data_IF_768791474058
#
_entry.id   IF_768791474058
#
_cell.length_a   1.000
_cell.length_b   1.000
_cell.length_c   1.000
_cell.angle_alpha   90.00
_cell.angle_beta   90.00
_cell.angle_gamma   90.00
#
_symmetry.space_group_name_H-M   'P 1'
#
loop_
_entity.id
_entity.type
_entity.pdbx_description
1 polymer ?
#
# COMPACT_ATOMS: atom_id res chain seq x y z
N UNK A 1 36.26 41.44 26.91
CA UNK A 1 35.86 40.82 26.21
C UNK A 1 34.77 39.71 26.47
N UNK A 2 33.78 39.98 26.29
CA UNK A 2 32.48 39.42 26.47
C UNK A 2 31.60 39.09 25.31
N UNK A 3 32.04 38.02 24.87
CA UNK A 3 31.09 37.38 23.48
C UNK A 3 29.80 37.32 23.61
N UNK A 4 29.29 38.18 23.40
CA UNK A 4 27.53 37.74 23.09
C UNK A 4 26.96 37.16 21.69
N UNK A 5 26.41 35.76 21.73
CA UNK A 5 25.64 35.34 20.64
C UNK A 5 24.69 35.83 20.82
N UNK A 6 24.08 35.78 19.40
CA UNK A 6 22.68 35.93 18.94
C UNK A 6 22.15 34.72 18.26
N UNK A 7 21.32 33.95 19.33
CA UNK A 7 20.39 33.21 18.71
C UNK A 7 19.15 33.73 18.17
N UNK A 8 18.60 33.54 17.30
CA UNK A 8 16.96 34.00 16.70
C UNK A 8 17.66 34.01 15.16
N UNK A 9 17.45 33.27 14.02
CA UNK A 9 16.65 33.69 13.00
C UNK A 9 16.13 31.94 12.50
N UNK A 10 15.51 31.32 13.31
CA UNK A 10 14.75 30.14 12.37
C UNK A 10 13.91 30.78 11.74
N UNK A 11 13.77 31.03 10.55
CA UNK A 11 12.97 31.13 9.45
C UNK A 11 12.17 30.20 9.27
N UNK A 12 10.95 30.87 10.14
CA UNK A 12 9.39 30.63 10.14
C UNK A 12 8.85 29.51 7.82
N UNK A 13 9.34 28.43 7.67
CA UNK A 13 9.32 28.05 6.33
C UNK A 13 7.91 28.07 6.42
N UNK A 14 7.15 28.91 5.67
CA UNK A 14 6.05 29.33 4.97
C UNK A 14 5.30 28.19 3.89
N UNK A 15 6.15 27.16 3.89
CA UNK A 15 5.90 26.21 3.00
C UNK A 15 4.92 25.26 3.14
N UNK A 16 4.21 24.83 4.23
CA UNK A 16 2.93 24.78 4.96
C UNK A 16 1.90 24.97 4.12
N UNK A 17 1.82 25.69 3.44
CA UNK A 17 0.41 26.34 2.17
C UNK A 17 0.28 26.19 0.87
N UNK A 18 2.09 25.26 0.59
CA UNK A 18 2.09 25.39 -0.87
C UNK A 18 2.35 23.66 -0.74
N UNK A 19 1.53 22.89 -0.75
CA UNK A 19 1.66 21.56 -1.03
C UNK A 19 3.00 20.76 -2.01
N UNK A 20 3.17 19.52 -1.19
CA UNK A 20 4.10 18.68 -1.39
C UNK A 20 4.91 19.30 -3.31
N UNK A 21 6.30 19.48 -3.55
CA UNK A 21 6.98 20.03 -4.33
C UNK A 21 6.88 18.77 -5.28
N UNK A 22 6.93 17.49 -4.83
CA UNK A 22 7.13 15.96 -5.92
C UNK A 22 5.63 15.99 -6.18
N UNK A 23 4.70 16.41 -5.74
CA UNK A 23 3.27 16.51 -5.70
C UNK A 23 2.61 17.22 -6.50
N UNK A 24 2.75 17.73 -7.49
CA UNK A 24 2.76 18.97 -8.52
C UNK A 24 1.25 18.42 -8.36
N UNK A 25 0.11 19.07 -8.64
CA UNK A 25 -1.48 18.88 -8.20
C UNK A 25 -2.20 17.56 -7.39
N UNK A 26 -1.68 16.97 -6.50
CA UNK A 26 -1.82 16.33 -5.31
C UNK A 26 -2.31 17.29 -4.27
N UNK A 27 -3.53 17.65 -3.93
CA UNK A 27 -3.68 18.25 -3.11
C UNK A 27 -3.14 17.68 -1.88
N UNK A 28 -3.20 18.80 -0.58
CA UNK A 28 -2.71 18.22 0.77
C UNK A 28 -4.18 18.24 1.39
N UNK A 29 -3.78 16.79 2.22
CA UNK A 29 -5.09 16.09 2.83
C UNK A 29 -4.89 15.95 4.73
N UNK A 30 -5.47 16.58 5.22
CA UNK A 30 -5.53 16.97 6.47
C UNK A 30 -5.97 15.54 7.36
N UNK A 31 -5.46 15.04 8.41
CA UNK A 31 -5.40 13.58 8.90
C UNK A 31 -4.77 12.93 9.51
N UNK A 32 -4.66 11.60 10.15
CA UNK A 32 -3.75 11.15 10.26
C UNK A 32 -3.44 9.79 10.49
N UNK A 33 -2.41 8.84 10.48
CA UNK A 33 -2.93 7.12 10.39
C UNK A 33 -3.31 6.89 11.25
N UNK A 34 -4.57 5.99 11.61
CA UNK A 34 -5.01 5.30 12.20
C UNK A 34 -4.46 3.78 12.10
N UNK A 35 -3.94 2.86 12.84
CA UNK A 35 -4.06 1.46 12.84
C UNK A 35 -5.34 0.68 12.49
N UNK A 36 -5.61 0.34 11.70
CA UNK A 36 -7.01 -0.50 11.01
C UNK A 36 -6.70 -2.29 11.79
N UNK A 37 -6.14 -2.52 12.00
CA UNK A 37 -5.55 -4.15 12.61
C UNK A 37 -4.55 -3.83 12.32
N UNK A 38 -3.99 -5.17 13.75
CA UNK A 38 -2.68 -5.74 13.63
C UNK A 38 -3.17 -7.09 14.37
N UNK A 39 -1.67 -7.94 14.49
CA UNK A 39 -1.63 -9.44 14.65
C UNK A 39 -1.05 -9.30 16.02
N UNK A 40 -1.80 -10.65 17.13
CA UNK A 40 -0.87 -10.73 18.07
C UNK A 40 -0.66 -11.91 17.98
N UNK A 41 1.14 -12.73 17.77
CA UNK A 41 1.05 -13.66 18.33
C UNK A 41 0.95 -14.47 19.50
N UNK A 42 0.51 -15.43 19.24
CA UNK A 42 0.51 -16.07 20.84
C UNK A 42 1.43 -17.40 20.80
N UNK A 43 1.46 -17.28 22.29
CA UNK A 43 2.69 -18.30 23.52
C UNK A 43 2.00 -19.55 22.73
N UNK A 44 2.89 -20.60 23.21
CA UNK A 44 3.33 -21.80 22.87
C UNK A 44 1.78 -23.16 22.86
N UNK A 45 0.72 -22.55 23.66
CA UNK A 45 -0.54 -23.54 23.22
C UNK A 45 -1.71 -23.61 22.16
N UNK A 46 -1.49 -22.49 21.30
CA UNK A 46 -2.24 -22.17 20.49
C UNK A 46 -1.55 -22.28 19.11
N UNK A 47 -2.32 -22.53 18.04
CA UNK A 47 -2.44 -23.14 16.61
C UNK A 47 -1.80 -21.81 15.82
N UNK A 48 -2.61 -20.98 15.95
CA UNK A 48 -2.73 -19.71 14.88
C UNK A 48 -2.49 -18.67 15.47
N UNK A 49 -1.90 -17.46 15.23
CA UNK A 49 -1.95 -15.77 16.00
C UNK A 49 -3.61 -15.09 15.41
N UNK A 50 -3.64 -14.28 15.97
CA UNK A 50 -5.18 -13.56 16.12
C UNK A 50 -4.76 -12.00 15.13
N UNK A 51 -5.87 -11.97 14.21
CA UNK A 51 -6.26 -10.15 14.00
C UNK A 51 -7.37 -9.72 14.62
N UNK A 52 -6.24 -8.33 15.45
CA UNK A 52 -7.36 -7.68 16.12
C UNK A 52 -7.35 -6.53 15.38
N UNK A 53 -8.83 -6.11 15.14
CA UNK A 53 -9.65 -5.29 14.57
C UNK A 53 -9.82 -3.79 15.43
N UNK A 54 -9.02 -2.37 15.09
CA UNK A 54 -9.47 -1.65 15.61
C UNK A 54 -10.51 -0.96 15.90
N UNK A 55 -11.43 -1.26 17.32
CA UNK A 55 -12.93 -0.46 17.46
C UNK A 55 -13.06 1.14 16.71
N UNK A 56 -11.87 2.02 16.94
CA UNK A 56 -12.51 3.37 16.59
C UNK A 56 -12.07 3.48 15.03
N UNK A 57 -11.24 2.83 14.35
CA UNK A 57 -10.87 2.80 12.47
C UNK A 57 -12.32 2.10 12.44
N UNK A 58 -12.71 1.09 12.68
CA UNK A 58 -14.25 0.78 12.54
C UNK A 58 -15.40 1.32 11.98
N UNK A 59 -15.05 2.47 13.75
CA UNK A 59 -16.64 3.38 13.60
C UNK A 59 -16.16 4.24 12.60
N UNK A 60 -15.19 4.50 12.23
CA UNK A 60 -15.24 5.99 11.50
C UNK A 60 -15.54 5.35 9.87
N UNK A 61 -14.98 3.93 9.73
CA UNK A 61 -15.51 3.29 8.29
C UNK A 61 -17.19 2.97 8.29
N UNK A 62 -17.77 3.13 9.66
CA UNK A 62 -18.95 2.66 9.71
C UNK A 62 -20.11 3.92 9.43
N UNK A 63 -19.49 5.19 9.55
CA UNK A 63 -19.92 6.69 9.44
C UNK A 63 -20.14 7.01 8.16
N UNK A 64 -19.74 6.38 6.87
CA UNK A 64 -19.18 6.36 5.48
C UNK A 64 -20.46 5.77 4.87
N UNK A 65 -21.69 6.64 4.52
CA UNK A 65 -22.17 6.66 3.69
C UNK A 65 -22.27 6.72 1.90
N UNK A 66 -20.61 7.31 1.56
CA UNK A 66 -20.55 7.63 -0.05
C UNK A 66 -19.44 6.27 -0.10
N UNK A 67 -20.45 6.15 -1.74
CA UNK A 67 -19.53 5.05 -1.86
C UNK A 67 -17.77 5.09 -1.66
N UNK A 68 -16.99 4.23 -1.35
CA UNK A 68 -16.21 3.66 -0.77
C UNK A 68 -14.72 2.90 -1.77
N UNK A 69 -13.57 3.63 -2.21
CA UNK A 69 -12.93 2.99 -2.98
C UNK A 69 -11.63 2.88 -2.22
N UNK A 70 -10.84 2.16 -2.13
CA UNK A 70 -9.81 1.48 -1.05
C UNK A 70 -8.56 1.54 -2.12
N UNK A 71 -7.37 2.09 -1.83
CA UNK A 71 -5.96 2.14 -2.21
C UNK A 71 -5.22 1.12 -1.23
N UNK A 72 -4.80 0.48 -1.16
CA UNK A 72 -3.96 -0.22 -0.46
C UNK A 72 -2.13 -0.57 -1.42
N UNK A 73 -1.35 0.09 -0.33
CA UNK A 73 -0.08 0.17 -0.88
C UNK A 73 1.07 -1.38 -0.32
N UNK A 74 0.86 -1.96 -0.75
CA UNK A 74 1.82 -3.70 -0.81
C UNK A 74 2.86 -3.76 -1.18
N UNK A 75 3.67 -4.00 -0.48
CA UNK A 75 5.16 -4.33 -1.14
C UNK A 75 6.41 -4.54 -0.29
N UNK A 76 7.70 -4.80 -0.60
CA UNK A 76 8.28 -5.62 0.18
C UNK A 76 8.80 -4.21 1.25
N UNK A 77 9.30 -4.71 2.91
CA UNK A 77 9.74 -4.09 3.89
C UNK A 77 10.94 -2.96 3.50
N UNK A 78 11.03 -1.95 3.77
CA UNK A 78 11.76 -0.54 3.69
C UNK A 78 11.96 -0.24 2.41
N UNK A 79 10.89 -0.58 1.66
CA UNK A 79 10.96 -0.17 0.23
C UNK A 79 9.96 1.24 0.02
N UNK A 80 9.79 1.82 0.54
CA UNK A 80 9.14 3.25 0.38
C UNK A 80 8.00 3.62 0.11
N UNK A 81 6.93 2.16 0.88
CA UNK A 81 5.30 2.36 0.56
C UNK A 81 4.79 3.05 1.27
N UNK A 82 4.69 3.18 2.68
CA UNK A 82 4.91 4.55 3.66
C UNK A 82 4.69 5.90 3.16
N UNK A 83 5.98 6.01 2.23
CA UNK A 83 6.27 7.57 1.59
C UNK A 83 5.45 7.72 0.51
N UNK A 84 5.09 6.62 -0.33
CA UNK A 84 4.19 6.53 -1.17
C UNK A 84 2.73 6.82 -1.28
N UNK A 85 2.69 6.22 0.40
CA UNK A 85 1.00 6.70 1.13
C UNK A 85 0.75 8.19 1.14
N UNK A 86 2.20 8.61 2.07
CA UNK A 86 1.89 10.07 2.55
C UNK A 86 1.89 10.78 0.88
N UNK A 87 2.66 10.66 -0.21
CA UNK A 87 2.35 11.20 -1.30
C UNK A 87 0.90 11.64 -1.93
N UNK A 88 0.31 9.94 -1.51
CA UNK A 88 -1.11 10.40 -1.84
C UNK A 88 -1.95 11.63 -1.34
N UNK A 89 -1.71 11.48 0.20
CA UNK A 89 -1.77 12.55 1.10
C UNK A 89 -1.35 13.97 0.65
N UNK A 90 -0.51 14.34 -0.61
CA UNK A 90 0.08 15.46 -0.93
C UNK A 90 0.72 15.95 0.31
N UNK A 91 1.59 15.20 1.35
CA UNK A 91 2.78 15.25 2.74
C UNK A 91 3.41 14.44 2.68
N UNK A 92 4.21 14.41 3.74
CA UNK A 92 5.37 13.84 3.70
C UNK A 92 5.59 12.99 5.36
N UNK A 93 4.97 13.98 6.11
CA UNK A 93 4.70 13.52 7.57
C UNK A 93 3.51 12.96 8.15
N UNK A 94 3.00 12.27 7.20
CA UNK A 94 1.64 10.99 7.42
C UNK A 94 1.99 9.37 8.31
N UNK A 95 1.92 9.10 7.46
CA UNK A 95 2.22 7.51 7.84
C UNK A 95 3.88 7.30 8.22
N UNK A 96 3.99 6.49 9.12
CA UNK A 96 5.21 6.72 9.74
C UNK A 96 6.67 5.77 8.61
N UNK A 97 7.34 6.84 8.42
CA UNK A 97 8.80 6.39 7.45
C UNK A 97 9.50 5.85 8.05
N UNK A 98 9.65 5.33 9.35
CA UNK A 98 10.44 4.69 10.05
C UNK A 98 12.35 4.02 9.73
N UNK A 99 12.93 5.00 9.99
CA UNK A 99 14.21 4.89 10.18
C UNK A 99 14.69 3.47 10.66
N UNK A 100 13.88 2.76 11.71
CA UNK A 100 14.78 2.14 12.85
C UNK A 100 14.81 0.65 12.04
N UNK A 101 16.03 -0.20 12.81
CA UNK A 101 16.56 -1.87 12.15
C UNK A 101 14.98 -2.60 12.12
N UNK A 102 13.92 -2.18 13.30
CA UNK A 102 12.66 -3.48 13.33
C UNK A 102 11.38 -3.01 12.40
N UNK A 103 10.51 -3.72 11.92
CA UNK A 103 9.59 -3.32 11.04
C UNK A 103 8.70 -2.36 11.45
N UNK A 104 8.66 -0.83 11.38
CA UNK A 104 8.23 0.13 11.51
C UNK A 104 6.17 -0.13 11.27
N UNK A 105 5.76 -0.39 10.48
CA UNK A 105 4.17 -0.78 9.92
C UNK A 105 4.26 -2.45 10.49
N UNK A 106 3.31 -2.49 11.59
CA UNK A 106 2.99 -3.85 11.71
C UNK A 106 1.30 -3.56 11.99
N UNK A 107 0.77 -4.68 11.11
CA UNK A 107 -0.45 -4.66 10.40
C UNK A 107 -0.73 -3.88 9.53
N UNK A 108 -2.12 -3.49 9.24
CA UNK A 108 -2.36 -2.38 8.42
C UNK A 108 -3.06 -1.05 9.29
N UNK A 109 -2.29 -0.08 8.90
CA UNK A 109 -2.94 1.61 9.17
C UNK A 109 -3.91 2.09 7.65
N UNK A 110 -4.67 2.94 8.24
CA UNK A 110 -5.61 3.34 7.35
C UNK A 110 -5.05 4.97 7.48
N UNK A 111 -5.40 6.01 6.29
CA UNK A 111 -5.47 7.09 6.64
C UNK A 111 -7.01 8.00 6.98
N UNK A 112 -7.03 8.66 7.72
CA UNK A 112 -8.37 9.05 8.82
C UNK A 112 -8.79 10.67 8.39
N UNK A 113 -9.38 11.46 8.01
CA UNK A 113 -10.64 10.46 7.48
C UNK A 113 -10.57 10.39 6.09
N UNK A 114 -11.21 9.40 5.57
CA UNK A 114 -11.14 8.98 4.02
C UNK A 114 -11.52 10.16 3.42
N UNK A 115 -10.59 10.81 2.28
CA UNK A 115 -10.89 12.02 1.38
C UNK A 115 -12.21 12.07 0.71
N UNK A 116 -12.31 12.61 -0.07
CA UNK A 116 -13.31 13.44 -0.99
C UNK A 116 -12.92 12.78 -2.37
N UNK A 117 -13.37 12.12 -3.15
CA UNK A 117 -12.95 12.16 -4.46
C UNK A 117 -14.73 12.68 -5.86
N UNK A 118 -15.01 13.48 -6.12
CA UNK A 118 -16.00 13.87 -6.84
C UNK A 118 -15.39 13.67 -8.10
N UNK A 119 -16.04 12.81 -8.93
CA UNK A 119 -16.33 12.42 -10.55
C UNK A 119 -17.42 12.58 -11.29
N UNK A 120 -17.42 13.22 -12.37
CA UNK A 120 -18.45 13.16 -12.95
C UNK A 120 -18.29 11.78 -14.41
N UNK A 121 -19.73 11.49 -14.36
CA UNK A 121 -19.48 9.42 -15.04
C UNK A 121 -19.85 10.54 -16.16
N UNK A 122 -19.71 9.28 -17.41
CA UNK A 122 -20.25 9.66 -18.49
C UNK A 122 -21.67 9.60 -19.31
N UNK A 123 -23.05 9.53 -18.09
CA UNK A 123 -23.94 10.24 -18.56
C UNK A 123 -24.24 11.62 -17.82
N UNK A 124 -23.04 12.03 -17.53
CA UNK A 124 -23.36 13.52 -16.83
C UNK A 124 -23.56 13.97 -15.01
N UNK A 125 -23.62 12.40 -14.69
CA UNK A 125 -23.78 12.09 -13.20
C UNK A 125 -22.64 12.43 -12.37
N UNK A 126 -22.85 13.56 -11.65
CA UNK A 126 -21.79 13.80 -10.32
C UNK A 126 -22.01 12.55 -9.39
N UNK A 127 -20.45 11.87 -8.85
CA UNK A 127 -20.59 10.87 -8.02
C UNK A 127 -19.04 11.57 -7.12
N UNK A 128 -19.80 11.39 -5.86
CA UNK A 128 -18.90 11.74 -4.30
C UNK A 128 -18.59 10.27 -3.97
N UNK A 129 -17.44 10.12 -3.89
CA UNK A 129 -16.93 8.91 -3.36
C UNK A 129 -16.39 9.14 -2.09
N UNK A 130 -15.43 8.67 -1.03
CA UNK A 130 -14.68 8.18 -0.72
C UNK A 130 -13.39 7.31 -0.84
N UNK A 131 -12.47 7.88 -0.67
CA UNK A 131 -11.39 7.27 -0.70
C UNK A 131 -10.67 6.94 0.68
N UNK A 132 -10.14 5.61 1.05
CA UNK A 132 -9.25 5.16 1.83
C UNK A 132 -7.54 4.58 1.11
N UNK A 133 -7.12 5.47 1.92
CA UNK A 133 -5.81 4.66 1.64
C UNK A 133 -4.96 3.82 3.46
N UNK A 134 -4.64 2.91 2.45
CA UNK A 134 -3.81 1.26 3.47
C UNK A 134 -2.82 1.38 3.22
N UNK A 135 -1.82 1.36 4.39
CA UNK A 135 -0.15 1.26 3.99
C UNK A 135 -0.18 0.09 4.88
N UNK A 136 0.80 -1.26 4.21
CA UNK A 136 0.41 -2.51 4.68
C UNK A 136 1.75 -2.32 5.74
N UNK A 137 1.89 -3.50 6.65
CA UNK A 137 2.92 -4.14 6.60
C UNK A 137 4.07 -4.73 5.35
N UNK A 138 5.21 -4.31 5.75
CA UNK A 138 5.98 -4.83 4.56
C UNK A 138 6.36 -6.70 4.75
N UNK A 139 6.13 -7.02 3.29
CA UNK A 139 6.25 -8.56 3.15
C UNK A 139 8.22 -8.91 3.21
N UNK A 140 8.42 -10.15 3.32
CA UNK A 140 9.63 -10.49 3.05
C UNK A 140 10.92 -9.57 4.18
N UNK A 141 10.03 -9.20 5.13
CA UNK A 141 11.14 -9.35 6.74
C UNK A 141 11.46 -10.59 7.40
N UNK A 142 12.70 -10.94 7.22
CA UNK A 142 13.12 -12.13 7.86
C UNK A 142 12.58 -12.35 9.20
N UNK A 143 12.45 -11.11 10.08
CA UNK A 143 12.07 -11.56 11.50
C UNK A 143 10.63 -11.62 11.72
N UNK A 144 9.71 -11.89 10.49
CA UNK A 144 8.15 -11.94 10.67
C UNK A 144 7.43 -12.96 9.99
N UNK A 145 6.46 -13.74 10.68
CA UNK A 145 5.72 -14.88 10.44
C UNK A 145 5.73 -14.46 8.46
N UNK A 146 5.66 -15.64 7.71
CA UNK A 146 5.40 -15.57 6.51
C UNK A 146 3.62 -16.05 6.19
N UNK A 147 3.36 -17.02 6.88
CA UNK A 147 1.73 -17.05 7.18
C UNK A 147 1.11 -15.80 7.31
N UNK A 148 1.24 -15.10 8.23
CA UNK A 148 1.06 -13.35 8.32
C UNK A 148 0.78 -12.50 7.25
N UNK A 149 2.40 -12.39 6.84
CA UNK A 149 2.82 -11.48 5.54
C UNK A 149 1.53 -11.96 4.57
N UNK A 150 1.57 -12.96 4.47
CA UNK A 150 0.52 -13.79 3.22
C UNK A 150 -1.23 -13.29 3.53
N UNK A 151 -1.08 -13.37 4.88
CA UNK A 151 -2.56 -12.84 5.02
C UNK A 151 -2.94 -11.58 5.27
N UNK A 152 -1.72 -11.05 5.09
CA UNK A 152 -1.90 -9.35 5.02
C UNK A 152 -2.15 -9.09 4.10
N UNK A 153 -1.16 -9.59 2.97
CA UNK A 153 -1.18 -9.42 1.33
C UNK A 153 -2.64 -9.80 1.06
N UNK A 154 -2.91 -10.80 1.26
CA UNK A 154 -4.15 -11.42 0.60
C UNK A 154 -5.66 -10.24 1.14
N UNK A 155 -5.44 -9.95 2.16
CA UNK A 155 -6.80 -9.37 2.86
C UNK A 155 -6.48 -7.91 1.91
N UNK A 156 -5.33 -7.20 2.10
CA UNK A 156 -5.34 -5.98 1.09
C UNK A 156 -6.12 -5.93 -0.22
N UNK A 157 -5.75 -7.21 -0.99
CA UNK A 157 -5.39 -7.81 -2.20
C UNK A 157 -7.49 -8.14 -2.51
N UNK A 158 -8.08 -8.21 -1.41
CA UNK A 158 -9.49 -8.79 -1.37
C UNK A 158 -10.20 -7.45 -1.53
N UNK A 159 -9.96 -6.39 -0.31
CA UNK A 159 -10.63 -5.34 0.07
C UNK A 159 -10.27 -4.07 -0.88
N UNK A 160 -9.86 -4.55 -1.71
CA UNK A 160 -8.79 -2.90 -2.14
C UNK A 160 -9.87 -2.99 -3.40
N UNK A 161 -9.75 -1.60 -3.77
CA UNK A 161 -10.27 -0.94 -5.71
C UNK A 161 -9.27 -0.59 -5.98
N UNK A 162 -8.11 -0.44 -6.03
CA UNK A 162 -6.60 -0.47 -6.27
C UNK A 162 -5.78 -0.81 -5.48
N UNK A 163 -4.78 -1.88 -6.06
CA UNK A 163 -4.53 -2.57 -5.51
C UNK A 163 -2.60 -1.99 -6.16
N UNK A 164 -1.92 -1.28 -5.32
CA UNK A 164 -0.12 -0.32 -5.64
C UNK A 164 0.23 -2.10 -4.94
N UNK A 165 1.24 -2.32 -6.04
CA UNK A 165 2.39 -3.52 -5.54
C UNK A 165 3.28 -2.85 -6.07
N UNK A 166 4.27 -2.00 -4.88
CA UNK A 166 5.70 -1.62 -4.86
C UNK A 166 6.65 -2.39 -5.26
N UNK A 167 6.89 -2.38 -6.01
CA UNK A 167 8.70 -3.01 -6.46
C UNK A 167 9.27 -2.42 -6.49
N UNK A 168 10.89 -2.32 -5.77
CA UNK A 168 12.16 -1.55 -6.08
C UNK A 168 13.07 -2.52 -7.52
N UNK A 169 13.83 -1.87 -8.33
CA UNK A 169 14.58 -2.53 -8.86
C UNK A 169 13.86 -3.32 -10.16
N UNK A 170 14.38 -4.83 -10.57
CA UNK A 170 13.83 -5.56 -11.52
C UNK A 170 12.96 -5.93 -11.04
N UNK A 171 11.68 -6.61 -11.85
CA UNK A 171 11.06 -7.68 -11.57
C UNK A 171 11.35 -9.40 -11.81
N UNK A 172 11.87 -9.58 -9.98
CA UNK A 172 12.06 -10.85 -9.91
C UNK A 172 10.93 -12.16 -9.99
N UNK A 173 11.52 -13.32 -9.77
CA UNK A 173 10.99 -14.58 -9.39
C UNK A 173 9.80 -14.13 -8.14
N UNK A 174 9.86 -13.81 -7.36
CA UNK A 174 9.43 -13.33 -6.09
C UNK A 174 8.02 -12.56 -5.90
N UNK A 175 8.05 -11.51 -6.67
CA UNK A 175 7.59 -10.79 -7.63
C UNK A 175 6.43 -11.09 -8.34
N UNK A 176 6.82 -11.92 -9.43
CA UNK A 176 5.34 -12.96 -10.32
C UNK A 176 4.72 -13.82 -9.37
N UNK A 177 5.68 -14.60 -8.55
CA UNK A 177 5.35 -15.36 -7.78
C UNK A 177 4.01 -15.16 -6.71
N UNK A 178 4.10 -13.71 -5.75
CA UNK A 178 3.25 -13.10 -5.43
C UNK A 178 1.89 -12.38 -6.10
N UNK A 179 2.15 -12.33 -7.46
CA UNK A 179 0.88 -11.76 -8.12
C UNK A 179 0.24 -13.21 -9.00
N UNK A 180 0.95 -14.35 -8.53
CA UNK A 180 0.41 -15.55 -9.06
C UNK A 180 -0.45 -16.41 -7.81
N UNK A 181 -0.60 -15.65 -6.74
CA UNK A 181 -1.07 -15.59 -5.72
C UNK A 181 -2.52 -15.28 -5.37
N UNK A 182 -2.49 -13.94 -6.30
CA UNK A 182 -3.94 -13.61 -7.23
C UNK A 182 -4.49 -14.50 -8.03
N UNK A 183 -3.94 -14.61 -8.88
CA UNK A 183 -4.43 -15.79 -9.72
C UNK A 183 -5.18 -17.12 -9.19
N UNK A 184 -4.82 -17.53 -7.97
CA UNK A 184 -4.62 -18.50 -7.30
C UNK A 184 -6.02 -18.06 -6.08
N UNK A 185 -5.99 -16.63 -5.94
CA UNK A 185 -7.22 -16.49 -5.05
C UNK A 185 -8.49 -16.16 -5.70
N UNK A 186 -7.87 -15.74 -6.98
CA UNK A 186 -9.33 -15.15 -7.61
C UNK A 186 -10.71 -16.80 -7.85
N UNK A 187 -10.04 -17.88 -7.49
CA UNK A 187 -10.27 -19.31 -7.24
C UNK A 187 -11.27 -19.49 -5.79
N UNK A 188 -11.04 -18.76 -5.14
CA UNK A 188 -11.58 -19.18 -3.36
C UNK A 188 -12.48 -17.91 -3.52
N UNK A 189 -12.29 -16.87 -4.13
CA UNK A 189 -13.27 -15.41 -3.42
C UNK A 189 -14.64 -15.38 -4.53
N UNK A 190 -15.75 -15.66 -3.94
CA UNK A 190 -17.05 -15.79 -4.57
C UNK A 190 -17.25 -14.53 -5.49
N UNK A 191 -16.96 -14.27 -6.81
CA UNK A 191 -17.37 -13.47 -7.74
C UNK A 191 -19.21 -12.61 -7.52
N UNK A 192 -19.08 -11.24 -7.15
CA UNK A 192 -20.20 -10.90 -6.81
C UNK A 192 -21.19 -10.85 -8.08
N UNK A 193 -22.61 -11.07 -7.52
CA UNK A 193 -23.50 -11.39 -9.13
C UNK A 193 -23.41 -9.90 -9.93
N UNK A 194 -22.97 -9.20 -9.73
CA UNK A 194 -22.38 -7.49 -10.67
C UNK A 194 -21.05 -6.90 -10.25
N UNK A 195 -20.13 -6.16 -11.52
CA UNK A 195 -19.38 -5.93 -11.53
C UNK A 195 -17.78 -6.81 -11.20
N UNK A 196 -16.78 -6.34 -11.37
CA UNK A 196 -15.35 -6.75 -11.98
C UNK A 196 -15.29 -7.08 -9.85
N UNK A 197 -14.60 -8.06 -9.78
CA UNK A 197 -14.27 -8.37 -8.25
C UNK A 197 -12.63 -8.18 -7.85
N UNK A 198 -12.05 -8.05 -8.87
CA UNK A 198 -10.65 -8.00 -8.62
C UNK A 198 -10.41 -6.60 -9.04
N UNK A 199 -9.84 -6.08 -7.60
CA UNK A 199 -8.97 -4.69 -7.87
C UNK A 199 -7.98 -4.08 -9.46
N UNK A 200 -8.28 -3.38 -9.46
CA UNK A 200 -6.95 -2.79 -10.21
C UNK A 200 -5.94 -2.52 -9.89
N UNK A 201 -4.93 -3.08 -10.60
CA UNK A 201 -3.60 -3.46 -10.09
C UNK A 201 -2.83 -2.55 -10.70
N UNK A 202 -1.84 -1.99 -9.98
CA UNK A 202 -0.94 -1.17 -10.09
C UNK A 202 0.35 -1.19 -9.87
N UNK A 203 1.43 -1.22 -10.73
CA UNK A 203 2.93 -1.72 -10.44
C UNK A 203 3.49 -0.53 -10.48
N UNK A 204 4.28 -0.45 -8.87
CA UNK A 204 4.75 0.81 -8.66
C UNK A 204 6.26 0.15 -8.84
N UNK A 205 6.76 0.32 -9.69
CA UNK A 205 8.70 0.19 -9.92
C UNK A 205 9.39 1.36 -9.40
N UNK A 206 10.10 1.21 -8.83
CA UNK A 206 10.96 2.11 -7.65
C UNK A 206 12.21 1.65 -8.44
N UNK A 207 13.46 3.06 -7.95
CA UNK A 207 14.67 2.57 -8.45
C UNK A 207 15.03 1.69 -9.54
N UNK A 208 14.64 1.83 -10.56
CA UNK A 208 14.64 1.13 -11.71
C UNK A 208 16.24 1.77 -12.91
N UNK A 209 17.05 0.95 -12.22
CA UNK A 209 17.97 1.54 -13.09
C UNK A 209 18.93 0.75 -14.23
N UNK A 210 17.59 0.13 -15.23
CA UNK A 210 18.34 -0.31 -16.39
C UNK A 210 17.41 0.71 -17.66
N UNK A 211 18.14 0.81 -18.70
CA UNK A 211 17.79 1.11 -19.62
C UNK A 211 16.20 0.98 -19.82
N UNK A 212 15.51 2.15 -19.94
CA UNK A 212 14.12 2.05 -19.68
C UNK A 212 13.67 1.37 -21.30
N UNK A 213 12.62 0.55 -20.52
CA UNK A 213 12.21 -0.25 -22.03
C UNK A 213 11.16 0.41 -22.74
N UNK A 214 11.09 0.76 -24.31
CA UNK A 214 9.87 1.32 -25.12
C UNK A 214 8.51 0.97 -24.55
N UNK A 215 8.44 0.06 -23.53
CA UNK A 215 6.74 -0.36 -22.91
C UNK A 215 7.45 -1.32 -21.51
N UNK A 216 6.92 -0.31 -20.23
CA UNK A 216 6.92 -1.46 -19.38
C UNK A 216 5.93 -2.37 -19.21
N UNK A 217 4.99 -2.34 -20.03
CA UNK A 217 3.97 -3.29 -19.94
C UNK A 217 4.36 -4.53 -20.41
N UNK A 218 5.20 -4.34 -21.58
CA UNK A 218 6.04 -5.33 -22.26
C UNK A 218 7.16 -6.09 -21.80
N UNK A 219 8.01 -5.36 -21.10
CA UNK A 219 8.94 -5.64 -20.09
C UNK A 219 8.21 -6.64 -19.26
N UNK A 220 7.27 -6.32 -18.48
CA UNK A 220 6.64 -7.15 -17.10
C UNK A 220 5.97 -8.10 -17.75
N UNK A 221 5.16 -8.05 -18.39
CA UNK A 221 5.06 -9.16 -19.61
C UNK A 221 5.69 -10.38 -20.23
N UNK A 222 7.10 -9.80 -20.49
CA UNK A 222 8.18 -10.61 -20.71
C UNK A 222 8.85 -11.33 -19.64
N UNK A 223 8.87 -10.71 -18.27
CA UNK A 223 9.12 -11.11 -17.30
C UNK A 223 8.23 -12.14 -16.51
N UNK A 224 6.85 -11.98 -16.55
CA UNK A 224 5.78 -12.64 -16.45
C UNK A 224 6.06 -14.45 -17.21
N UNK A 225 6.44 -14.29 -18.28
CA UNK A 225 6.37 -15.22 -19.29
C UNK A 225 7.90 -16.45 -18.85
N UNK A 226 9.03 -15.72 -18.90
CA UNK A 226 10.38 -16.53 -18.78
C UNK A 226 9.82 -16.89 -17.64
N UNK A 227 9.47 -16.46 -16.39
CA UNK A 227 8.83 -17.16 -14.96
C UNK A 227 7.85 -18.41 -15.28
N UNK A 228 7.29 -18.53 -16.08
CA UNK A 228 6.34 -19.63 -16.58
C UNK A 228 6.84 -20.51 -17.08
N UNK A 229 8.01 -20.03 -17.62
CA UNK A 229 8.71 -21.07 -18.16
C UNK A 229 10.04 -21.91 -17.74
N UNK A 230 10.39 -21.01 -16.91
CA UNK A 230 11.05 -21.98 -16.12
C UNK A 230 9.55 -22.65 -14.47
N UNK A 231 8.52 -22.30 -14.35
CA UNK A 231 7.84 -22.98 -13.52
C UNK A 231 7.42 -24.24 -13.80
N UNK A 232 7.26 -23.95 -15.35
CA UNK A 232 6.55 -25.65 -15.93
C UNK A 232 7.52 -26.24 -15.61
N UNK A 233 8.77 -26.35 -15.94
CA UNK A 233 10.02 -27.43 -14.96
C UNK A 233 9.91 -27.82 -13.55
N UNK A 234 9.36 -26.90 -12.80
CA UNK A 234 9.53 -27.10 -11.41
C UNK A 234 7.99 -27.64 -11.30
N UNK A 235 6.98 -27.96 -11.90
CA UNK A 235 5.90 -28.49 -11.61
C UNK A 235 6.22 -29.95 -12.08
N UNK A 236 7.29 -30.21 -12.42
CA UNK A 236 7.50 -31.93 -13.13
C UNK A 236 8.14 -32.42 -11.81
N UNK A 237 8.57 -31.70 -10.93
CA UNK A 237 9.00 -32.54 -9.41
C UNK A 237 8.31 -32.08 -8.25
N UNK A 238 7.41 -31.87 -8.35
CA UNK A 238 6.14 -31.52 -7.25
C UNK A 238 5.38 -32.95 -7.64
#
# INVERSE_FOLDING_TARGET
MTQSSPLNNIISDESTEQGNRFGKGIEFREGSPIQLLSYSEKSENEKFGQILLNPEALNILREINEPLAIISVVGSFRRGKSWFANVLHGRHDGFDLGANVEGCTRGIYMWSPPFKLTSEQPNGKTIQKRVLVLDSEGINDPSQDENWATKLFILCLVISSTFVYNINGVVGREHIGKLHLMTVLSNFIKEPEYGDFLPRLVILLRDFNLETPDSFKDYFLKQMNHINTDGELIIKEI
#
